data_IF_602840435161
#
_entry.id   IF_602840435161
#
_cell.length_a   1.000
_cell.length_b   1.000
_cell.length_c   1.000
_cell.angle_alpha   90.00
_cell.angle_beta   90.00
_cell.angle_gamma   90.00
#
_symmetry.space_group_name_H-M   'P 1'
#
loop_
_entity.id
_entity.type
_entity.pdbx_description
1 polymer ?
#
# COMPACT_ATOMS: atom_id res chain seq x y z
N UNK A 1 12.99 3.08 16.76
CA UNK A 1 11.49 2.72 16.16
C UNK A 1 10.45 3.64 15.61
N UNK A 2 9.96 3.19 14.50
CA UNK A 2 8.90 4.27 13.97
C UNK A 2 8.00 4.81 15.28
N UNK A 3 7.53 5.88 14.52
CA UNK A 3 5.88 6.04 15.57
C UNK A 3 4.95 5.20 15.98
N UNK A 4 4.51 4.94 14.68
CA UNK A 4 3.44 4.19 14.44
C UNK A 4 3.67 2.53 15.16
N UNK A 5 4.82 1.90 14.86
CA UNK A 5 5.13 0.90 15.51
C UNK A 5 5.18 0.74 17.47
N UNK A 6 5.74 2.18 17.83
CA UNK A 6 5.50 1.94 19.12
C UNK A 6 4.10 2.23 19.71
N UNK A 7 3.33 2.71 18.67
CA UNK A 7 1.71 3.21 19.21
C UNK A 7 0.88 1.76 18.51
N UNK A 8 1.53 0.81 18.06
CA UNK A 8 0.65 -0.54 17.93
C UNK A 8 1.23 -1.19 19.15
N UNK A 9 2.53 -1.06 20.06
CA UNK A 9 2.97 -2.38 20.68
C UNK A 9 2.29 -1.54 22.34
N UNK A 10 2.13 -0.12 22.54
CA UNK A 10 1.48 0.50 23.57
C UNK A 10 0.46 0.63 23.61
N UNK A 11 -0.72 0.99 22.61
CA UNK A 11 -1.88 0.95 22.47
C UNK A 11 -3.03 0.43 21.49
N UNK A 12 -2.62 -0.19 20.52
CA UNK A 12 -3.40 -1.52 19.49
C UNK A 12 -3.73 -2.57 20.44
N UNK A 13 -2.20 -3.18 20.62
CA UNK A 13 -2.13 -4.83 21.15
C UNK A 13 -3.31 -4.43 22.08
N UNK A 14 -3.01 -3.83 23.57
CA UNK A 14 -4.23 -4.02 24.66
C UNK A 14 -5.78 -4.19 24.12
N UNK A 15 -6.05 -2.25 23.08
CA UNK A 15 -7.15 -2.40 22.17
C UNK A 15 -7.56 -3.67 21.34
N UNK A 16 -7.11 -4.47 20.59
CA UNK A 16 -7.40 -5.59 20.09
C UNK A 16 -7.59 -6.76 21.00
N UNK A 17 -7.04 -6.95 22.42
CA UNK A 17 -6.81 -7.90 22.85
C UNK A 17 -8.47 -7.53 23.85
N UNK A 18 -8.44 -6.21 23.82
CA UNK A 18 -9.82 -5.88 24.93
C UNK A 18 -11.03 -6.15 23.72
N UNK A 19 -11.04 -5.52 22.62
CA UNK A 19 -12.32 -5.68 21.60
C UNK A 19 -12.38 -7.15 21.38
N UNK A 20 -11.55 -8.26 20.98
CA UNK A 20 -11.56 -9.67 20.03
C UNK A 20 -11.65 -10.81 21.43
N UNK A 21 -10.95 -10.29 22.88
CA UNK A 21 -10.63 -11.24 23.58
C UNK A 21 -9.52 -12.73 23.36
N UNK A 22 -8.75 -12.15 22.68
CA UNK A 22 -7.53 -12.78 22.34
C UNK A 22 -6.81 -13.68 23.96
N UNK A 23 -6.33 -15.13 23.94
CA UNK A 23 -6.04 -15.41 24.90
C UNK A 23 -4.44 -15.44 25.17
N UNK A 24 -3.62 -14.91 24.00
CA UNK A 24 -2.24 -15.01 24.05
C UNK A 24 -2.25 -13.51 23.06
N UNK A 25 -0.93 -12.71 23.88
CA UNK A 25 -0.63 -11.85 22.58
C UNK A 25 -0.08 -11.69 21.33
N UNK A 26 0.80 -13.21 21.15
CA UNK A 26 0.87 -13.50 20.08
C UNK A 26 -0.05 -13.86 19.05
N UNK A 27 -1.62 -14.06 19.66
CA UNK A 27 -2.89 -13.84 18.38
C UNK A 27 -3.13 -12.80 18.27
N UNK A 28 -2.55 -11.27 18.53
CA UNK A 28 -2.86 -10.05 18.31
C UNK A 28 -2.46 -10.15 16.97
N UNK A 29 -3.62 -9.76 15.98
CA UNK A 29 -3.26 -9.15 14.81
C UNK A 29 -2.02 -8.16 14.12
N UNK A 30 -1.27 -8.43 13.32
CA UNK A 30 -0.25 -7.00 13.18
C UNK A 30 0.12 -7.45 11.66
N UNK A 31 0.87 -5.79 11.16
CA UNK A 31 1.30 -5.75 10.00
C UNK A 31 2.31 -6.62 9.65
N UNK A 32 2.07 -7.71 8.47
CA UNK A 32 3.55 -8.30 8.26
C UNK A 32 4.24 -8.00 6.97
N UNK A 33 3.64 -6.93 6.20
CA UNK A 33 4.03 -6.50 5.16
C UNK A 33 3.18 -5.38 4.31
N UNK A 34 3.81 -4.73 3.47
CA UNK A 34 2.76 -3.60 2.78
C UNK A 34 3.80 -3.97 1.45
N UNK A 35 2.83 -3.92 0.56
CA UNK A 35 3.53 -4.01 -1.21
C UNK A 35 2.67 -2.86 -1.89
N UNK A 36 3.55 -2.22 -2.41
CA UNK A 36 3.30 -1.66 -3.81
C UNK A 36 3.62 -1.55 -4.81
N UNK A 37 2.40 -1.99 -5.58
CA UNK A 37 2.71 -2.11 -7.03
C UNK A 37 2.38 -0.90 -8.62
N UNK A 38 3.07 -0.91 -9.11
CA UNK A 38 2.97 -0.01 -10.07
C UNK A 38 2.67 -0.37 -11.62
N UNK A 39 1.59 -0.97 -12.12
CA UNK A 39 1.61 -1.04 -13.52
C UNK A 39 1.96 -0.50 -14.36
N UNK A 40 2.98 -0.18 -15.34
CA UNK A 40 3.24 0.15 -16.23
C UNK A 40 2.96 -0.07 -17.76
N UNK A 41 1.64 -0.75 -18.41
CA UNK A 41 1.60 -0.96 -19.69
C UNK A 41 2.24 -0.59 -20.39
N UNK A 42 2.10 0.68 -20.78
CA UNK A 42 3.28 1.28 -21.86
C UNK A 42 4.69 1.27 -21.86
N UNK A 43 4.89 0.32 -21.22
CA UNK A 43 6.51 0.29 -20.74
C UNK A 43 6.70 -0.88 -22.17
N UNK A 44 6.02 -1.46 -22.87
CA UNK A 44 5.80 -2.36 -23.89
C UNK A 44 6.36 -1.71 -25.33
N UNK A 45 5.86 -0.53 -25.23
CA UNK A 45 6.36 0.44 -26.17
C UNK A 45 7.10 1.29 -25.56
N UNK A 46 7.73 1.99 -24.75
CA UNK A 46 8.50 2.77 -24.48
C UNK A 46 9.42 2.35 -22.59
N UNK A 47 10.27 1.61 -22.93
CA UNK A 47 10.96 1.24 -21.05
C UNK A 47 11.31 2.58 -20.91
N UNK A 48 11.45 3.60 -21.36
CA UNK A 48 12.05 4.77 -20.44
C UNK A 48 11.12 5.34 -19.16
N UNK A 49 9.58 4.88 -20.16
CA UNK A 49 8.28 5.27 -19.09
C UNK A 49 8.63 4.26 -17.71
N UNK A 50 9.04 2.95 -17.88
CA UNK A 50 9.67 1.72 -16.88
C UNK A 50 10.34 2.72 -15.98
N UNK A 51 11.27 3.22 -16.15
CA UNK A 51 12.72 3.42 -15.68
C UNK A 51 11.98 5.33 -14.94
N UNK A 52 11.39 5.99 -15.23
CA UNK A 52 10.48 6.75 -14.56
C UNK A 52 9.93 6.36 -13.45
N UNK A 53 9.05 5.04 -13.95
CA UNK A 53 7.73 4.94 -12.60
C UNK A 53 8.78 4.20 -11.43
N UNK A 54 10.13 3.62 -11.84
CA UNK A 54 10.95 3.14 -10.42
C UNK A 54 11.33 3.77 -10.10
N UNK A 55 11.86 5.45 -10.90
CA UNK A 55 12.78 6.42 -9.92
C UNK A 55 11.63 6.86 -8.41
N UNK A 56 10.45 7.20 -9.75
CA UNK A 56 9.28 7.40 -8.77
C UNK A 56 8.77 6.41 -7.23
N UNK A 57 9.43 5.40 -7.53
CA UNK A 57 8.60 4.85 -6.99
C UNK A 57 9.54 4.10 -5.61
N UNK A 58 10.62 4.61 -6.00
CA UNK A 58 11.88 4.06 -5.12
C UNK A 58 12.43 5.24 -4.10
N UNK A 59 11.72 6.75 -4.54
CA UNK A 59 11.50 7.84 -4.00
C UNK A 59 10.38 7.81 -2.75
N UNK A 60 9.48 7.27 -3.13
CA UNK A 60 8.64 6.58 -2.35
C UNK A 60 8.51 5.75 -0.97
N UNK A 61 9.14 5.03 -1.51
CA UNK A 61 9.32 3.72 -0.59
C UNK A 61 10.62 3.62 -0.37
N UNK A 62 11.08 4.70 -0.32
CA UNK A 62 13.22 4.46 0.17
C UNK A 62 13.94 2.80 0.01
N UNK A 63 13.03 2.60 -0.91
CA UNK A 63 13.62 1.09 -1.53
C UNK A 63 13.97 0.44 -2.54
N UNK A 64 14.91 0.00 -2.85
CA UNK A 64 14.84 -0.60 -4.65
C UNK A 64 13.85 -1.45 -5.09
N UNK A 65 13.37 -0.91 -6.39
CA UNK A 65 12.11 -1.67 -6.64
C UNK A 65 12.61 -2.83 -7.70
N UNK A 66 11.40 -3.68 -7.88
CA UNK A 66 11.75 -4.92 -8.39
C UNK A 66 10.96 -4.73 -9.22
N UNK A 67 11.51 -5.33 -11.31
CA UNK A 67 10.52 -5.00 -12.15
C UNK A 67 9.75 -5.88 -12.24
N UNK A 68 8.23 -6.10 -12.95
CA UNK A 68 7.75 -7.26 -12.72
C UNK A 68 7.53 -7.20 -14.38
N UNK A 69 7.58 -8.97 -14.63
CA UNK A 69 7.64 -9.19 -16.17
C UNK A 69 6.28 -9.92 -16.43
N UNK A 70 5.91 -9.77 -17.77
CA UNK A 70 4.98 -10.28 -18.10
C UNK A 70 5.17 -12.51 -17.70
N UNK A 71 4.06 -12.95 -17.43
CA UNK A 71 3.67 -13.98 -17.26
C UNK A 71 3.88 -15.10 -18.44
N UNK A 72 2.63 -14.35 -19.46
CA UNK A 72 2.30 -15.20 -20.64
C UNK A 72 2.07 -14.24 -21.84
N UNK A 73 2.53 -14.42 -22.97
CA UNK A 73 1.90 -13.65 -24.34
C UNK A 73 0.86 -13.57 -24.48
N UNK A 74 0.48 -12.00 -24.63
CA UNK A 74 -1.35 -12.06 -24.64
C UNK A 74 -1.39 -10.88 -25.94
N UNK A 75 -1.68 -11.46 -27.49
CA UNK A 75 -1.56 -10.93 -28.53
C UNK A 75 -2.46 -9.68 -28.43
N UNK A 76 -3.87 -9.87 -27.66
CA UNK A 76 -4.38 -8.23 -27.68
C UNK A 76 -3.50 -7.10 -27.22
N UNK A 77 -2.79 -7.32 -26.15
CA UNK A 77 -2.27 -6.26 -25.40
C UNK A 77 -0.94 -6.21 -25.66
N UNK A 78 -0.52 -6.66 -26.85
CA UNK A 78 1.33 -7.13 -27.93
C UNK A 78 1.88 -6.89 -26.78
N UNK A 79 1.90 -7.95 -26.35
CA UNK A 79 2.43 -8.77 -24.66
C UNK A 79 3.02 -10.22 -25.08
N UNK A 80 4.52 -9.96 -24.77
CA UNK A 80 5.37 -11.42 -24.98
C UNK A 80 5.70 -12.05 -23.77
N UNK A 81 5.74 -12.79 -23.06
CA UNK A 81 6.51 -13.44 -21.79
C UNK A 81 8.29 -13.02 -21.96
N UNK A 82 8.11 -12.37 -20.14
CA UNK A 82 9.28 -11.89 -20.34
C UNK A 82 9.53 -10.18 -20.51
N UNK A 83 8.50 -9.60 -21.20
CA UNK A 83 8.35 -8.24 -20.99
C UNK A 83 8.35 -7.53 -19.99
N UNK A 84 8.98 -6.32 -19.81
CA UNK A 84 8.98 -6.00 -18.28
C UNK A 84 7.42 -4.87 -18.21
N UNK A 85 6.33 -5.33 -17.52
CA UNK A 85 5.02 -4.22 -17.54
C UNK A 85 4.90 -3.79 -16.46
N UNK A 86 5.72 -3.69 -15.25
CA UNK A 86 5.28 -2.90 -14.08
C UNK A 86 6.59 -2.77 -12.85
N UNK A 87 6.62 -2.43 -11.96
CA UNK A 87 7.23 -2.38 -11.02
C UNK A 87 6.22 -2.65 -9.90
N UNK A 88 7.44 -3.66 -8.61
CA UNK A 88 7.04 -3.35 -7.34
C UNK A 88 7.72 -3.39 -6.03
N UNK A 89 7.47 -2.91 -5.13
CA UNK A 89 8.10 -2.87 -3.66
C UNK A 89 7.82 -3.29 -2.62
N UNK A 90 8.52 -4.33 -1.71
CA UNK A 90 7.81 -5.20 -0.84
C UNK A 90 8.26 -4.58 0.69
N UNK A 91 7.73 -3.68 1.53
CA UNK A 91 8.24 -2.90 2.85
C UNK A 91 7.91 -4.32 4.04
N UNK A 92 8.90 -3.89 4.77
CA UNK A 92 8.49 -5.19 6.17
C UNK A 92 9.23 -4.11 7.09
N UNK A 93 8.88 -4.17 8.23
CA UNK A 93 9.68 -3.73 9.72
C UNK A 93 9.43 -2.16 9.80
N UNK A 94 10.49 -1.62 10.09
CA UNK A 94 11.13 -0.33 10.18
C UNK A 94 9.98 0.39 9.13
N UNK A 95 10.56 0.02 8.08
CA UNK A 95 10.43 0.60 6.90
C UNK A 95 8.82 0.74 6.60
N UNK A 96 8.42 -0.64 6.51
CA UNK A 96 6.47 -0.82 6.35
C UNK A 96 6.18 0.08 7.46
N UNK A 97 6.30 0.41 8.83
CA UNK A 97 5.73 1.10 9.27
C UNK A 97 6.00 2.55 8.96
N UNK A 98 7.32 3.42 8.99
CA UNK A 98 7.37 5.07 8.54
C UNK A 98 6.51 4.97 7.03
N UNK A 99 6.59 4.12 6.38
CA UNK A 99 5.34 4.28 4.99
C UNK A 99 3.98 4.13 5.38
N UNK A 100 4.04 3.53 5.94
CA UNK A 100 2.23 3.90 6.72
C UNK A 100 2.06 5.01 7.15
N UNK A 101 2.74 5.24 8.05
CA UNK A 101 2.46 6.80 9.01
C UNK A 101 2.42 7.99 8.20
N UNK A 102 3.40 7.78 6.98
CA UNK A 102 3.79 8.61 5.92
C UNK A 102 2.26 8.63 4.55
N UNK A 103 2.05 7.78 4.60
CA UNK A 103 0.61 7.37 3.84
C UNK A 103 -0.67 8.10 4.68
N UNK A 104 -1.19 7.41 5.59
CA UNK A 104 -1.96 7.77 6.07
C UNK A 104 -1.83 9.44 6.82
N UNK A 105 -0.69 10.13 6.79
CA UNK A 105 -1.06 11.16 7.94
C UNK A 105 -0.65 12.45 6.89
N UNK A 106 0.29 12.15 6.14
CA UNK A 106 0.61 13.24 4.49
C UNK A 106 0.33 12.91 3.56
N UNK A 107 0.32 11.62 3.14
CA UNK A 107 -0.36 11.16 1.59
C UNK A 107 -1.63 11.08 1.38
N UNK A 108 -2.60 10.42 1.87
CA UNK A 108 -4.05 10.50 1.99
C UNK A 108 -4.75 11.72 2.13
N UNK A 109 -4.48 12.70 3.14
CA UNK A 109 -5.07 13.76 3.14
C UNK A 109 -4.60 14.86 2.51
N UNK A 110 -4.10 14.24 0.81
CA UNK A 110 -3.27 15.54 -0.12
C UNK A 110 -4.25 14.76 -1.38
N UNK A 111 -5.39 14.13 -1.46
CA UNK A 111 -5.76 13.43 -2.58
C UNK A 111 -6.66 14.16 -2.73
N UNK A 112 -7.02 14.23 -4.21
CA UNK A 112 -8.14 15.51 -4.42
C UNK A 112 -10.23 14.85 -3.82
N UNK A 113 -10.39 15.61 -3.72
CA UNK A 113 -11.65 15.28 -2.80
C UNK A 113 -11.92 14.35 -2.10
N UNK A 114 -11.08 13.45 -1.44
CA UNK A 114 -11.18 12.69 -0.38
C UNK A 114 -11.85 12.53 0.63
N UNK A 115 -12.45 11.61 1.04
CA UNK A 115 -13.53 11.70 1.67
C UNK A 115 -13.49 10.10 2.52
N UNK A 116 -12.51 9.69 2.56
CA UNK A 116 -11.78 8.48 3.14
C UNK A 116 -11.54 7.42 2.27
N UNK A 117 -11.56 6.29 2.82
CA UNK A 117 -10.98 5.19 1.74
C UNK A 117 -12.00 3.97 2.12
N UNK A 118 -12.19 2.94 1.08
CA UNK A 118 -13.57 1.97 0.72
C UNK A 118 -13.09 1.17 2.22
N UNK A 119 -13.89 1.29 2.94
CA UNK A 119 -13.89 0.43 4.53
C UNK A 119 -14.27 -1.04 3.59
N UNK A 120 -14.87 -1.41 2.14
CA UNK A 120 -14.74 -2.97 2.03
C UNK A 120 -13.73 -3.51 1.01
N UNK A 121 -12.64 -3.19 1.06
CA UNK A 121 -11.99 -3.43 -0.22
C UNK A 121 -10.62 -4.61 0.68
N UNK A 122 -11.52 -5.71 0.96
CA UNK A 122 -10.58 -6.60 2.47
C UNK A 122 -10.87 -8.13 1.22
N UNK A 123 -9.80 -8.99 0.87
CA UNK A 123 -9.78 -10.57 0.88
C UNK A 123 -10.51 -11.48 0.76
N UNK A 124 -10.88 -11.44 2.22
CA UNK A 124 -11.76 -11.91 3.38
C UNK A 124 -10.92 -13.04 3.81
N UNK A 125 -9.59 -12.52 4.01
CA UNK A 125 -8.82 -13.13 5.04
C UNK A 125 -7.59 -11.72 5.43
N UNK A 126 -8.61 -10.81 5.78
CA UNK A 126 -7.43 -10.00 6.62
C UNK A 126 -6.40 -9.34 5.56
N UNK A 127 -6.57 -9.17 4.41
CA UNK A 127 -5.91 -8.40 3.76
C UNK A 127 -6.80 -7.10 3.47
N UNK A 128 -6.10 -5.61 2.82
CA UNK A 128 -6.36 -4.63 2.45
C UNK A 128 -6.06 -3.98 1.43
N UNK A 129 -6.57 -3.84 -0.09
CA UNK A 129 -6.33 -2.96 -1.01
C UNK A 129 -6.61 -1.62 -1.22
N UNK A 130 -5.75 -0.94 -1.43
CA UNK A 130 -6.02 0.76 -1.65
C UNK A 130 -5.59 1.16 -3.03
N UNK A 131 -6.35 1.25 -4.28
CA UNK A 131 -6.11 2.21 -4.80
C UNK A 131 -5.66 3.56 -5.12
N UNK A 132 -4.56 3.79 -5.23
CA UNK A 132 -3.71 5.56 -5.65
C UNK A 132 -4.12 5.51 -7.09
N UNK A 133 -4.45 6.72 -7.65
CA UNK A 133 -4.90 7.50 -8.80
C UNK A 133 -3.74 8.00 -9.31
N UNK A 134 -2.97 8.82 -8.10
CA UNK A 134 -1.98 9.70 -8.50
C UNK A 134 -0.57 9.68 -7.73
N UNK A 135 0.71 9.80 -8.24
CA UNK A 135 1.53 9.37 -6.68
C UNK A 135 2.28 10.58 -6.78
N UNK A 136 1.45 12.03 -7.26
CA UNK A 136 1.79 13.02 -6.66
C UNK A 136 1.42 13.57 -5.34
N UNK A 137 0.45 12.57 -4.23
CA UNK A 137 0.24 12.56 -3.50
C UNK A 137 1.55 12.79 -1.98
N UNK A 138 2.34 11.92 -2.97
CA UNK A 138 3.08 11.56 -1.82
C UNK A 138 4.08 13.01 -2.00
N UNK A 139 4.52 13.63 -0.52
CA UNK A 139 5.40 14.77 -0.27
C UNK A 139 7.19 14.18 -1.31
N UNK A 140 7.73 13.45 -1.54
CA UNK A 140 8.61 12.89 -2.13
C UNK A 140 9.07 13.36 -3.35
N UNK A 141 7.37 13.16 -4.10
CA UNK A 141 7.50 13.40 -5.70
C UNK A 141 7.35 14.84 -6.16
N UNK A 142 8.29 15.57 -7.12
CA UNK A 142 8.65 16.76 -7.25
C UNK A 142 7.45 16.81 -8.56
N UNK A 143 6.63 17.66 -8.55
CA UNK A 143 5.62 18.05 -9.15
C UNK A 143 5.81 18.25 -10.84
N UNK A 144 7.38 19.12 -10.45
CA UNK A 144 8.18 19.76 -11.90
C UNK A 144 8.81 18.08 -12.46
N UNK A 145 9.03 17.66 -11.98
CA UNK A 145 9.55 16.58 -12.07
C UNK A 145 8.92 15.24 -12.84
N UNK A 146 7.43 15.02 -12.80
CA UNK A 146 7.16 14.17 -12.96
C UNK A 146 6.45 14.10 -15.08
N UNK A 147 6.87 13.54 -15.53
CA UNK A 147 7.03 13.23 -16.79
C UNK A 147 5.22 12.67 -17.01
N UNK A 148 4.60 12.11 -16.38
CA UNK A 148 3.37 11.50 -16.46
C UNK A 148 3.02 11.10 -15.00
N UNK A 149 1.45 11.34 -14.89
CA UNK A 149 0.87 11.03 -13.68
C UNK A 149 0.55 9.30 -13.74
N UNK A 150 0.93 8.65 -12.58
CA UNK A 150 0.68 7.30 -12.35
C UNK A 150 -0.44 6.88 -11.34
N UNK A 151 -1.21 5.80 -11.25
CA UNK A 151 -1.47 5.02 -10.59
C UNK A 151 -0.45 4.05 -9.60
N UNK A 152 -0.68 3.51 -8.55
CA UNK A 152 -0.41 2.24 -7.97
C UNK A 152 -1.53 1.39 -7.37
N UNK A 153 -0.87 0.65 -6.87
CA UNK A 153 -1.90 -0.60 -5.79
C UNK A 153 -0.82 -0.37 -4.69
N UNK A 154 -1.44 -0.31 -3.66
CA UNK A 154 -1.31 -0.41 -1.93
C UNK A 154 -1.26 -1.52 -1.17
N UNK A 155 -1.23 -2.51 -0.91
CA UNK A 155 -1.54 -3.73 -0.13
C UNK A 155 -0.94 -3.58 1.20
N UNK A 156 -1.63 -3.78 2.01
CA UNK A 156 -1.57 -4.14 3.52
C UNK A 156 -1.56 -5.72 3.79
N UNK A 157 -0.50 -6.26 4.16
CA UNK A 157 -1.25 -7.94 4.53
C UNK A 157 -0.69 -7.88 5.90
N UNK A 158 -1.63 -8.21 6.46
CA UNK A 158 -1.95 -8.62 8.17
C UNK A 158 -1.60 -9.98 8.47
N UNK A 159 -1.64 -10.61 9.51
CA UNK A 159 -1.68 -11.85 10.31
C UNK A 159 -2.92 -12.08 10.79
N UNK A 160 -4.38 -11.48 10.48
CA UNK A 160 -5.34 -10.98 10.90
C UNK A 160 -6.04 -12.47 9.99
N UNK A 161 -6.72 -13.05 10.93
CA UNK A 161 -7.80 -14.36 10.45
C UNK A 161 -8.92 -13.93 9.62
N UNK A 162 -9.55 -13.10 9.87
CA UNK A 162 -10.85 -12.20 9.43
C UNK A 162 -10.74 -10.72 9.14
N UNK A 163 -11.57 -10.66 7.96
CA UNK A 163 -11.96 -9.23 7.37
C UNK A 163 -11.65 -8.22 8.59
N UNK A 164 -12.67 -8.61 9.60
CA UNK A 164 -12.91 -7.55 10.88
C UNK A 164 -12.38 -7.25 11.59
N UNK A 165 -11.09 -8.51 11.60
CA UNK A 165 -9.80 -7.87 12.68
C UNK A 165 -8.85 -7.10 12.33
N UNK A 166 -9.18 -7.47 10.96
CA UNK A 166 -8.22 -6.49 10.18
C UNK A 166 -8.23 -4.99 9.62
N UNK A 167 -9.97 -4.82 9.44
CA UNK A 167 -10.50 -3.51 9.86
C UNK A 167 -10.15 -2.97 10.78
N UNK A 168 -10.37 -3.40 11.77
CA UNK A 168 -10.18 -2.63 13.42
C UNK A 168 -8.80 -2.77 13.92
N UNK A 169 -7.80 -3.76 13.45
CA UNK A 169 -6.49 -3.29 13.13
C UNK A 169 -6.23 -1.89 12.44
N UNK A 170 -6.41 -1.80 11.45
CA UNK A 170 -6.13 -0.74 10.67
C UNK A 170 -6.90 0.49 11.03
N UNK A 171 -8.09 0.60 11.60
CA UNK A 171 -8.81 1.99 12.36
C UNK A 171 -7.93 2.12 13.65
N UNK A 172 -7.63 1.24 13.76
CA UNK A 172 -6.37 1.97 15.60
C UNK A 172 -5.07 2.48 15.01
N UNK A 173 -4.86 1.95 13.65
CA UNK A 173 -3.84 2.98 12.49
C UNK A 173 -3.93 4.24 12.03
N UNK A 174 -5.50 4.36 12.33
CA UNK A 174 -5.85 5.90 12.10
C UNK A 174 -6.37 5.97 10.48
N UNK A 175 -6.50 4.54 10.04
CA UNK A 175 -6.96 5.00 8.62
C UNK A 175 -7.68 5.82 8.07
N UNK A 176 -8.26 6.31 7.37
CA UNK A 176 -9.75 7.37 7.05
C UNK A 176 -10.44 6.16 6.22
N UNK A 177 -10.79 5.54 6.98
CA UNK A 177 -11.95 4.70 6.36
C UNK A 177 -13.23 5.79 6.18
N UNK A 178 -13.73 5.42 4.74
CA UNK A 178 -15.20 6.25 4.68
C UNK A 178 -16.12 5.69 5.95
N UNK A 179 -16.93 6.62 6.00
CA UNK A 179 -18.19 6.54 7.22
C UNK A 179 -19.15 5.95 6.36
N UNK A 180 -19.26 4.78 6.49
CA UNK A 180 -20.79 4.45 6.14
C UNK A 180 -22.31 5.19 6.50
N UNK A 181 -22.75 5.55 5.20
CA UNK A 181 -23.69 6.25 6.06
C UNK A 181 -24.50 5.12 6.25
N UNK A 182 -24.90 5.47 7.66
CA UNK A 182 -26.10 5.08 7.89
C UNK A 182 -27.53 5.08 7.76
#
# INVERSE_FOLDING_TARGET
MSRLHDTYNAEIVPAMIKKFGYKNIMEVPKLDKIVVNMGVGEAKENAKLLDSAVGDMEKITGQKAVITKAKKSVANFKIREGMPIGCKVTLRGEKMYEFADRLITLALPRVRDFRGVNANAFDGRGNYALGIREQLIFPEIDYDKVDKTRGMDIIFVTTAKTDEEARELLRLFNMPFEKTAE
#
